data_IF_252615605165
#
_entry.id   IF_252615605165
#
_cell.length_a   1.000
_cell.length_b   1.000
_cell.length_c   1.000
_cell.angle_alpha   90.00
_cell.angle_beta   90.00
_cell.angle_gamma   90.00
#
_symmetry.space_group_name_H-M   'P 1'
#
loop_
_entity.id
_entity.type
_entity.pdbx_description
1 polymer ?
#
# COMPACT_ATOMS: atom_id res chain seq x y z
N UNK A 1 -22.32 -23.96 -6.42
CA UNK A 1 -20.89 -23.35 -6.89
C UNK A 1 -20.93 -22.06 -7.43
N UNK A 2 -20.31 -21.24 -6.54
CA UNK A 2 -19.82 -20.43 -7.03
C UNK A 2 -18.24 -19.88 -7.40
N UNK A 3 -18.01 -19.66 -8.21
CA UNK A 3 -16.50 -19.72 -8.61
C UNK A 3 -16.02 -18.67 -7.70
N UNK A 4 -15.19 -18.46 -6.92
CA UNK A 4 -14.53 -17.06 -6.38
C UNK A 4 -13.76 -17.26 -7.72
N UNK A 5 -13.62 -16.84 -8.91
CA UNK A 5 -12.29 -16.30 -9.92
C UNK A 5 -11.66 -15.14 -8.62
N UNK A 6 -10.45 -15.39 -8.44
CA UNK A 6 -9.33 -14.92 -8.14
C UNK A 6 -9.06 -13.98 -9.47
N UNK A 7 -9.77 -12.84 -9.10
CA UNK A 7 -9.26 -12.23 -9.85
C UNK A 7 -8.37 -11.70 -9.81
N UNK A 8 -7.46 -11.21 -10.80
CA UNK A 8 -5.98 -11.45 -11.35
C UNK A 8 -5.50 -10.17 -10.54
N UNK A 9 -5.81 -9.37 -9.90
CA UNK A 9 -5.35 -8.29 -9.08
C UNK A 9 -5.62 -8.39 -7.98
N UNK A 10 -6.11 -9.35 -6.90
CA UNK A 10 -6.43 -9.23 -5.78
C UNK A 10 -5.00 -9.52 -4.83
N UNK A 11 -3.56 -10.22 -5.49
CA UNK A 11 -2.65 -10.20 -5.31
C UNK A 11 -1.97 -8.37 -4.49
N UNK A 12 -2.19 -7.57 -6.08
CA UNK A 12 -1.60 -6.36 -5.53
C UNK A 12 -2.36 -5.35 -5.05
N UNK A 13 -3.63 -5.79 -4.30
CA UNK A 13 -4.16 -5.45 -3.59
C UNK A 13 -4.10 -5.06 -2.04
N UNK A 14 -3.70 -6.90 -2.14
CA UNK A 14 -3.33 -7.42 -0.53
C UNK A 14 -2.08 -6.77 -0.18
N UNK A 15 -0.95 -6.50 -1.51
CA UNK A 15 -0.04 -5.96 -1.23
C UNK A 15 0.24 -4.19 -0.61
N UNK A 16 -0.38 -3.71 -1.26
CA UNK A 16 -0.86 -2.24 -1.19
C UNK A 16 -1.13 -2.15 0.30
N UNK A 17 -2.60 -3.16 0.90
CA UNK A 17 -2.62 -3.19 1.94
C UNK A 17 -1.85 -3.47 2.97
N UNK A 18 -1.10 -4.25 2.52
CA UNK A 18 0.26 -4.53 4.04
C UNK A 18 1.45 -3.87 4.49
N UNK A 19 1.19 -2.70 3.09
CA UNK A 19 1.93 -1.87 3.01
C UNK A 19 1.67 -0.58 3.75
N UNK A 20 0.40 -0.43 3.73
CA UNK A 20 -0.30 1.14 4.12
C UNK A 20 -0.74 0.44 5.97
N UNK A 21 -0.51 -0.85 6.05
CA UNK A 21 -0.77 -1.26 7.48
C UNK A 21 0.49 -0.93 8.24
N UNK A 22 1.39 -1.54 7.88
CA UNK A 22 2.40 -1.23 7.99
C UNK A 22 3.21 0.76 8.51
N UNK A 23 2.53 1.13 7.23
CA UNK A 23 3.09 2.79 7.05
C UNK A 23 2.06 3.01 8.15
N UNK A 24 0.97 2.67 8.66
CA UNK A 24 0.20 3.16 10.05
C UNK A 24 0.82 3.05 11.12
N UNK A 25 1.53 1.82 11.33
CA UNK A 25 1.69 1.44 12.42
C UNK A 25 3.25 2.16 13.12
N UNK A 26 3.92 2.49 11.95
CA UNK A 26 4.85 3.57 11.96
C UNK A 26 4.51 4.68 12.69
N UNK A 27 3.55 5.31 11.88
CA UNK A 27 3.00 6.55 12.54
C UNK A 27 2.84 6.24 13.77
N UNK A 28 2.28 5.26 14.00
CA UNK A 28 2.08 5.57 15.88
C UNK A 28 3.39 6.29 16.49
N UNK A 29 4.35 5.73 16.40
CA UNK A 29 5.41 6.02 16.92
C UNK A 29 5.86 7.50 16.79
N UNK A 30 5.25 8.21 16.01
CA UNK A 30 5.59 9.98 15.82
C UNK A 30 5.18 10.73 16.88
N UNK A 31 6.22 11.33 17.35
CA UNK A 31 5.78 12.20 18.53
C UNK A 31 5.85 11.09 19.91
N UNK A 32 6.01 10.08 20.06
CA UNK A 32 6.86 9.25 21.25
C UNK A 32 8.20 9.29 21.36
N UNK A 33 8.66 8.35 22.43
CA UNK A 33 10.21 7.82 22.34
C UNK A 33 11.05 7.74 21.71
N UNK A 34 9.81 6.86 20.98
CA UNK A 34 10.96 6.30 19.78
C UNK A 34 10.97 7.44 18.35
N UNK A 35 10.55 8.54 18.18
CA UNK A 35 10.66 9.43 17.17
C UNK A 35 11.87 9.94 16.37
N UNK A 36 12.93 9.15 15.98
CA UNK A 36 13.82 9.66 16.02
C UNK A 36 14.61 9.93 13.80
N UNK A 37 15.33 10.42 13.98
CA UNK A 37 15.68 10.41 12.41
C UNK A 37 15.48 9.32 11.46
N UNK A 38 16.11 8.18 12.40
CA UNK A 38 16.06 6.60 11.38
C UNK A 38 14.70 6.37 11.25
N UNK A 39 13.89 6.65 12.01
CA UNK A 39 12.45 6.44 11.93
C UNK A 39 11.46 7.51 10.91
N UNK A 40 12.15 8.26 11.00
CA UNK A 40 11.29 9.24 10.37
C UNK A 40 12.04 9.24 9.12
N UNK A 41 12.73 8.83 8.67
CA UNK A 41 13.09 8.08 7.40
C UNK A 41 12.68 7.37 6.85
N UNK A 42 12.66 6.28 7.51
CA UNK A 42 11.74 4.88 7.45
C UNK A 42 10.44 5.07 6.66
N UNK A 43 9.18 5.89 7.54
CA UNK A 43 8.23 6.71 7.22
C UNK A 43 8.38 7.42 6.08
N UNK A 44 9.47 7.63 5.56
CA UNK A 44 9.15 8.88 4.60
C UNK A 44 9.59 7.79 3.05
N UNK A 45 10.73 7.01 3.24
CA UNK A 45 11.11 5.88 2.55
C UNK A 45 9.38 5.21 2.02
N UNK A 46 9.09 4.37 2.95
CA UNK A 46 8.30 3.36 3.18
C UNK A 46 6.45 4.03 2.36
N UNK A 47 6.26 5.72 2.63
CA UNK A 47 5.46 6.30 2.30
C UNK A 47 5.44 6.60 0.67
N UNK A 48 6.88 6.86 0.61
CA UNK A 48 6.94 6.56 -1.13
C UNK A 48 7.21 5.30 -1.94
N UNK A 49 7.05 4.12 -1.40
CA UNK A 49 6.54 2.71 -1.82
C UNK A 49 5.17 2.54 -2.12
N UNK A 50 4.43 3.20 -1.05
CA UNK A 50 3.01 2.66 -1.20
C UNK A 50 2.50 3.94 -1.99
N UNK A 51 2.96 5.07 -3.02
CA UNK A 51 2.54 5.99 -3.91
C UNK A 51 2.81 5.12 -5.03
N UNK A 52 4.18 4.80 -5.09
CA UNK A 52 4.11 4.29 -6.08
C UNK A 52 3.73 2.28 -6.38
N UNK A 53 3.50 2.05 -5.22
CA UNK A 53 2.90 1.00 -5.89
C UNK A 53 1.61 0.83 -5.79
N UNK A 54 0.09 2.28 -5.22
CA UNK A 54 -0.45 2.77 -5.76
C UNK A 54 -0.55 2.93 -7.02
N UNK A 55 0.18 3.78 -7.98
CA UNK A 55 0.22 4.31 -9.47
C UNK A 55 0.34 3.13 -10.11
N UNK A 56 1.25 2.58 -9.80
CA UNK A 56 1.42 1.32 -10.56
C UNK A 56 0.23 0.08 -10.94
N UNK A 57 -0.42 0.08 -9.59
CA UNK A 57 -1.62 -0.69 -9.11
C UNK A 57 -2.62 -0.29 -10.27
N UNK A 58 -2.65 1.37 -10.04
CA UNK A 58 -3.88 1.97 -11.24
C UNK A 58 -3.87 2.11 -12.07
N UNK A 59 -2.57 2.27 -12.66
CA UNK A 59 -2.47 1.62 -14.13
C UNK A 59 -2.78 0.07 -15.09
N UNK A 60 -2.65 -0.34 -14.14
CA UNK A 60 -2.98 -1.89 -14.61
C UNK A 60 -4.61 -1.73 -14.47
N UNK A 61 -5.37 -1.25 -13.21
CA UNK A 61 -6.80 -1.65 -12.83
C UNK A 61 -7.85 -0.72 -13.36
N UNK A 62 -7.27 0.35 -13.68
CA UNK A 62 -8.17 1.42 -14.07
C UNK A 62 -8.61 0.91 -15.64
N UNK A 63 -7.92 0.91 -16.52
CA UNK A 63 -8.06 0.50 -17.71
C UNK A 63 -8.69 -0.42 -18.03
N UNK A 64 -9.32 -1.30 -17.00
CA UNK A 64 -10.18 -2.59 -16.87
C UNK A 64 -11.57 -1.99 -16.29
N UNK A 65 -11.35 -1.09 -15.35
CA UNK A 65 -12.56 -0.22 -14.64
C UNK A 65 -13.78 -0.01 -15.67
N UNK A 66 -12.57 0.61 -16.59
CA UNK A 66 -13.22 2.08 -17.83
C UNK A 66 -13.99 1.17 -18.69
N UNK A 67 -13.75 -0.11 -18.91
CA UNK A 67 -14.45 -0.62 -19.61
C UNK A 67 -15.51 -1.05 -19.63
N UNK A 68 -16.24 -1.22 -18.58
CA UNK A 68 -17.52 -1.79 -17.93
C UNK A 68 -18.36 -1.03 -17.89
#
# INVERSE_FOLDING_TARGET
MFRLQSTPYQHLILEINSEVALFRDLLIHVGQARDCPELREKIRKLRRSCVEACKHTAALILPQIRQL
#
